data_IF_382642717707
#
_entry.id   IF_382642717707
#
_cell.length_a   1.000
_cell.length_b   1.000
_cell.length_c   1.000
_cell.angle_alpha   90.00
_cell.angle_beta   90.00
_cell.angle_gamma   90.00
#
_symmetry.space_group_name_H-M   'P 1'
#
loop_
_entity.id
_entity.type
_entity.pdbx_description
1 polymer ?
#
# COMPACT_ATOMS: atom_id res chain seq x y z
N UNK A 1 -24.02 7.82 10.76
CA UNK A 1 -24.62 6.31 11.36
C UNK A 1 -24.61 6.40 12.75
N UNK A 2 -23.11 6.99 13.30
CA UNK A 2 -23.56 7.13 15.02
C UNK A 2 -24.91 7.57 15.27
N UNK A 3 -25.31 9.07 14.61
CA UNK A 3 -27.21 8.93 15.31
C UNK A 3 -28.03 7.73 15.07
N UNK A 4 -27.90 6.98 13.81
CA UNK A 4 -28.80 6.08 13.58
C UNK A 4 -28.58 4.77 14.29
N UNK A 5 -27.78 4.59 15.07
CA UNK A 5 -26.65 3.47 15.96
C UNK A 5 -27.42 3.59 17.26
N UNK A 6 -27.23 4.99 17.54
CA UNK A 6 -27.88 5.34 18.75
C UNK A 6 -29.65 5.39 18.79
N UNK A 7 -30.33 5.63 17.50
CA UNK A 7 -31.96 5.33 18.14
C UNK A 7 -32.01 3.51 18.30
N UNK A 8 -31.62 2.96 17.24
CA UNK A 8 -31.47 1.49 17.61
C UNK A 8 -30.86 1.34 18.64
N UNK A 9 -29.90 1.51 19.34
CA UNK A 9 -29.78 1.01 20.69
C UNK A 9 -30.43 1.84 21.78
N UNK A 10 -31.36 2.48 21.57
CA UNK A 10 -32.17 2.82 22.89
C UNK A 10 -33.39 2.15 22.68
N UNK A 11 -34.01 1.82 21.50
CA UNK A 11 -34.73 1.01 21.10
C UNK A 11 -34.74 -0.21 22.12
N UNK A 12 -33.64 -1.14 22.00
CA UNK A 12 -33.40 -2.31 22.30
C UNK A 12 -33.19 -2.18 23.76
N UNK A 13 -32.60 -1.51 24.51
CA UNK A 13 -32.34 -1.00 25.67
C UNK A 13 -32.88 0.41 26.62
N UNK A 14 -34.02 0.52 26.70
CA UNK A 14 -34.76 1.77 27.21
C UNK A 14 -34.34 2.11 28.63
N UNK A 15 -34.28 3.07 28.82
CA UNK A 15 -33.66 3.62 30.51
C UNK A 15 -32.01 3.48 30.72
N UNK A 16 -30.97 2.90 29.61
CA UNK A 16 -30.04 2.41 29.95
C UNK A 16 -29.09 3.51 29.24
N UNK A 17 -28.35 4.78 30.02
CA UNK A 17 -27.56 5.18 29.18
C UNK A 17 -26.05 4.95 28.65
N UNK A 18 -26.21 5.39 26.82
CA UNK A 18 -25.06 5.01 26.13
C UNK A 18 -24.53 6.22 25.89
N UNK A 19 -23.52 6.37 25.22
CA UNK A 19 -22.89 7.50 24.35
C UNK A 19 -21.80 6.63 23.00
N UNK A 20 -22.43 7.27 21.85
CA UNK A 20 -21.68 6.34 20.46
C UNK A 20 -20.64 7.74 19.87
N UNK A 21 -19.21 7.02 19.91
CA UNK A 21 -18.68 8.05 19.56
C UNK A 21 -17.84 7.33 18.06
N UNK A 22 -17.48 8.58 17.92
CA UNK A 22 -16.99 8.07 16.36
C UNK A 22 -15.09 7.63 16.71
N UNK A 23 -14.16 6.59 16.46
CA UNK A 23 -13.00 6.30 16.64
C UNK A 23 -12.35 6.55 15.52
N UNK A 24 -12.36 6.66 13.99
CA UNK A 24 -11.80 6.19 12.96
C UNK A 24 -10.76 5.88 13.19
N UNK A 25 -9.95 4.41 12.57
CA UNK A 25 -8.54 4.07 12.77
C UNK A 25 -7.93 4.01 11.17
N UNK A 26 -6.00 4.37 11.33
CA UNK A 26 -5.73 5.14 10.12
C UNK A 26 -4.46 4.09 9.91
N UNK A 27 -4.69 2.78 10.45
CA UNK A 27 -3.69 1.78 9.81
C UNK A 27 -3.73 1.28 8.74
N UNK A 28 -2.12 0.81 8.08
CA UNK A 28 -1.80 0.68 7.05
C UNK A 28 -1.67 -0.70 7.09
N UNK A 29 -1.97 -1.52 5.98
CA UNK A 29 -1.60 -3.05 6.31
C UNK A 29 -0.08 -2.74 6.20
N UNK A 30 0.76 -4.40 6.72
CA UNK A 30 1.75 -4.11 6.79
C UNK A 30 3.03 -3.58 7.76
N UNK A 31 2.17 -2.40 8.36
CA UNK A 31 2.48 -1.26 9.66
C UNK A 31 1.65 -1.32 10.52
N UNK A 32 0.35 -1.76 10.38
CA UNK A 32 -0.76 -1.65 11.71
C UNK A 32 -0.35 -1.82 12.99
N UNK A 33 0.54 -2.28 13.22
CA UNK A 33 1.18 -2.20 14.96
C UNK A 33 1.58 -1.21 15.19
N UNK A 34 2.15 -0.59 14.02
CA UNK A 34 3.20 0.61 14.38
C UNK A 34 2.19 1.54 14.89
N UNK A 35 1.46 2.22 13.54
CA UNK A 35 0.50 3.01 13.37
C UNK A 35 -0.81 2.89 14.61
N UNK A 36 -0.77 1.94 15.28
CA UNK A 36 -1.58 2.02 16.13
C UNK A 36 -1.02 2.00 17.81
N UNK A 37 0.12 1.86 17.86
CA UNK A 37 1.43 2.15 19.25
C UNK A 37 1.72 3.77 18.55
N UNK A 38 2.23 4.32 17.73
CA UNK A 38 2.63 5.36 17.59
C UNK A 38 2.27 6.15 16.86
N UNK A 39 1.10 6.30 16.57
CA UNK A 39 -0.45 7.00 15.86
C UNK A 39 -0.02 8.51 15.52
N UNK A 40 0.28 9.10 14.37
CA UNK A 40 0.45 10.29 13.78
C UNK A 40 -1.13 11.48 14.76
N UNK A 41 -2.19 10.75 14.73
CA UNK A 41 -3.63 11.01 14.99
C UNK A 41 -4.36 9.90 15.77
N UNK A 42 -4.83 10.60 16.84
CA UNK A 42 -6.15 9.65 16.98
C UNK A 42 -7.17 10.68 16.93
N UNK A 43 -8.52 10.44 16.08
CA UNK A 43 -9.84 11.36 16.54
C UNK A 43 -10.68 10.78 17.24
N UNK A 44 -11.10 11.61 17.97
CA UNK A 44 -12.53 10.99 18.95
C UNK A 44 -13.61 12.10 18.67
N UNK A 45 -14.58 11.52 18.36
CA UNK A 45 -15.33 12.20 17.46
C UNK A 45 -17.06 12.27 18.21
N UNK A 46 -17.82 13.14 19.02
CA UNK A 46 -18.98 12.88 19.68
C UNK A 46 -19.84 13.99 19.56
N UNK A 47 -21.14 13.14 20.13
CA UNK A 47 -22.51 13.87 20.09
C UNK A 47 -22.73 15.73 20.50
N UNK A 48 -21.67 16.10 20.74
CA UNK A 48 -21.52 17.63 21.26
C UNK A 48 -22.11 17.88 22.38
N UNK A 49 -22.69 16.60 23.41
CA UNK A 49 -23.31 17.06 24.32
C UNK A 49 -22.64 16.55 26.06
N UNK A 50 -22.78 17.47 26.80
CA UNK A 50 -21.88 17.57 27.69
C UNK A 50 -22.02 15.62 28.19
N UNK A 51 -22.66 14.84 28.55
CA UNK A 51 -22.47 13.37 28.28
C UNK A 51 -21.36 12.89 27.05
N UNK A 52 -21.76 12.94 26.10
CA UNK A 52 -20.53 12.87 24.94
C UNK A 52 -19.22 12.98 25.26
N UNK A 53 -19.01 14.28 25.51
CA UNK A 53 -17.64 14.98 25.74
C UNK A 53 -16.68 14.03 26.85
N UNK A 54 -17.92 14.14 27.86
CA UNK A 54 -17.45 12.93 28.98
C UNK A 54 -17.16 11.45 28.61
N UNK A 55 -18.08 10.81 27.48
CA UNK A 55 -17.55 9.55 27.41
C UNK A 55 -15.88 9.81 26.39
N UNK A 56 -16.35 11.09 25.30
CA UNK A 56 -14.56 11.22 24.82
C UNK A 56 -13.80 11.37 25.04
N UNK A 57 -13.44 11.88 26.52
CA UNK A 57 -12.59 12.07 27.94
C UNK A 57 -12.10 10.81 28.15
N UNK A 58 -13.24 9.95 28.28
CA UNK A 58 -12.90 8.18 28.96
C UNK A 58 -12.04 7.79 28.20
N UNK A 59 -12.50 7.83 26.64
CA UNK A 59 -11.73 7.11 25.74
C UNK A 59 -10.38 7.91 25.28
N UNK A 60 -10.40 8.78 25.22
CA UNK A 60 -8.91 9.74 25.22
C UNK A 60 -7.97 9.40 26.30
N UNK A 61 -8.87 9.17 27.62
CA UNK A 61 -7.89 8.68 28.55
C UNK A 61 -7.11 7.46 28.72
N UNK A 62 -7.63 6.38 27.74
CA UNK A 62 -7.30 4.97 27.69
C UNK A 62 -5.75 5.29 26.35
N UNK A 63 -6.23 6.37 25.61
CA UNK A 63 -4.97 6.52 24.51
C UNK A 63 -3.90 7.30 25.13
N UNK A 64 -4.25 8.27 25.57
CA UNK A 64 -3.34 8.68 26.93
C UNK A 64 -2.29 8.27 27.35
N UNK A 65 -1.97 6.64 27.70
CA UNK A 65 -1.93 5.70 28.29
C UNK A 65 0.00 5.58 27.53
N UNK A 66 -0.73 5.81 25.88
CA UNK A 66 0.80 5.27 24.94
C UNK A 66 0.81 6.66 24.09
N UNK A 67 -0.39 7.27 23.97
CA UNK A 67 -0.14 8.63 22.88
C UNK A 67 -0.31 9.68 23.45
N UNK A 68 0.91 10.54 22.88
CA UNK A 68 0.70 11.97 23.69
C UNK A 68 -0.22 12.86 23.82
N UNK A 69 -1.04 13.47 24.17
CA UNK A 69 -2.64 14.12 24.64
C UNK A 69 -2.32 15.35 23.52
N UNK A 70 -1.69 15.87 22.58
CA UNK A 70 -1.33 16.59 21.32
C UNK A 70 -1.81 16.27 20.25
N UNK A 71 -1.76 14.96 19.95
CA UNK A 71 -2.61 13.52 19.05
C UNK A 71 -3.73 13.29 19.02
N UNK A 72 -4.08 13.34 20.09
CA UNK A 72 -5.29 13.07 20.27
C UNK A 72 -6.15 14.14 20.23
N UNK A 73 -7.43 14.41 19.31
CA UNK A 73 -8.00 15.47 18.83
C UNK A 73 -9.59 14.70 19.09
N UNK A 74 -10.63 15.78 20.07
CA UNK A 74 -11.89 15.31 20.38
C UNK A 74 -12.67 16.44 19.33
N UNK A 75 -13.64 15.92 18.56
CA UNK A 75 -14.71 16.86 17.43
C UNK A 75 -15.68 16.29 17.32
N UNK A 76 -16.64 16.44 17.01
CA UNK A 76 -17.75 16.10 16.46
C UNK A 76 -17.81 15.20 15.59
N UNK A 77 -19.14 14.14 15.89
CA UNK A 77 -19.19 12.58 15.37
C UNK A 77 -18.90 13.07 13.52
N UNK A 78 -19.39 13.59 13.32
CA UNK A 78 -19.95 13.95 11.33
C UNK A 78 -18.10 14.45 10.99
N UNK A 79 -17.70 15.31 11.87
CA UNK A 79 -16.30 15.72 11.53
C UNK A 79 -14.89 14.54 11.57
N UNK A 80 -15.14 13.77 12.70
CA UNK A 80 -14.37 12.71 12.51
C UNK A 80 -14.69 11.74 11.83
N UNK A 81 -15.91 11.45 11.47
CA UNK A 81 -16.37 10.41 9.96
C UNK A 81 -15.93 10.85 8.87
N UNK A 82 -16.26 12.25 8.83
CA UNK A 82 -15.70 12.65 7.31
C UNK A 82 -14.43 12.31 6.92
N UNK A 83 -13.41 12.87 8.14
CA UNK A 83 -12.24 13.24 8.27
C UNK A 83 -11.32 11.46 7.93
N UNK A 84 -12.11 10.64 8.23
CA UNK A 84 -11.29 9.28 7.47
C UNK A 84 -11.62 9.16 6.61
N UNK A 85 -13.00 9.48 5.54
CA UNK A 85 -13.11 9.21 4.28
C UNK A 85 -12.14 10.46 3.88
N UNK A 86 -11.95 11.51 3.54
CA UNK A 86 -11.36 12.59 3.10
C UNK A 86 -10.07 12.63 3.28
N UNK A 87 -9.25 11.79 4.63
CA UNK A 87 -7.82 11.89 4.01
C UNK A 87 -7.60 10.53 3.31
N UNK A 88 -8.21 9.14 3.06
CA UNK A 88 -7.79 8.65 2.24
C UNK A 88 -8.31 9.21 0.64
N UNK A 89 -9.40 9.75 0.31
CA UNK A 89 -9.51 10.59 -0.87
C UNK A 89 -8.54 11.35 -1.37
N UNK A 90 -8.02 12.25 -0.26
CA UNK A 90 -6.88 12.86 -0.70
C UNK A 90 -5.88 12.66 -1.27
N UNK A 91 -5.16 11.14 -0.23
CA UNK A 91 -4.13 10.59 -0.69
C UNK A 91 -4.21 9.70 -1.70
N UNK A 92 -5.58 9.28 -2.75
CA UNK A 92 -5.90 8.96 -3.54
C UNK A 92 -5.86 9.63 -5.17
N UNK A 93 -6.43 10.91 -4.43
CA UNK A 93 -6.38 12.17 -6.00
C UNK A 93 -4.87 12.29 -6.15
N UNK A 94 -4.24 12.68 -4.72
CA UNK A 94 -2.65 13.33 -5.21
C UNK A 94 -1.83 11.83 -6.14
N UNK A 95 -2.05 10.55 -5.75
CA UNK A 95 -1.95 9.54 -6.91
C UNK A 95 -2.37 9.62 -8.75
N UNK A 96 -3.46 10.10 -8.47
CA UNK A 96 -4.14 9.90 -9.69
C UNK A 96 -4.03 11.34 -10.15
N UNK A 97 -3.26 12.60 -9.76
CA UNK A 97 -3.02 13.84 -10.34
C UNK A 97 -1.74 13.61 -10.76
N UNK A 98 -0.93 13.02 -10.13
CA UNK A 98 0.53 12.28 -10.57
C UNK A 98 0.45 11.59 -11.59
N UNK A 99 -0.43 10.95 -12.06
CA UNK A 99 -0.39 10.14 -13.24
C UNK A 99 -0.86 10.77 -13.95
N UNK A 100 -1.93 12.00 -14.03
CA UNK A 100 -2.43 12.18 -15.05
C UNK A 100 -1.30 13.09 -15.85
N UNK A 101 -0.16 13.63 -14.89
CA UNK A 101 1.14 14.16 -15.34
C UNK A 101 1.64 13.51 -15.88
N UNK A 102 1.94 12.61 -15.30
CA UNK A 102 2.61 11.44 -16.12
C UNK A 102 2.50 10.84 -17.48
N UNK A 103 1.10 10.91 -17.99
CA UNK A 103 0.51 11.25 -19.39
C UNK A 103 0.87 12.67 -20.36
N UNK A 104 0.95 13.59 -19.54
CA UNK A 104 2.22 14.74 -20.49
C UNK A 104 3.15 14.37 -20.47
N UNK A 105 3.95 13.95 -19.94
CA UNK A 105 5.67 13.73 -19.61
C UNK A 105 5.61 12.75 -20.91
N UNK A 106 5.10 11.71 -20.54
CA UNK A 106 5.38 10.83 -22.35
C UNK A 106 5.14 11.19 -23.63
N UNK A 107 4.75 12.35 -23.43
CA UNK A 107 3.94 13.05 -24.95
C UNK A 107 5.32 14.14 -25.14
N UNK A 108 5.56 15.08 -24.03
CA UNK A 108 6.45 15.64 -23.94
C UNK A 108 7.98 15.77 -24.02
N UNK A 109 8.56 14.60 -23.11
CA UNK A 109 9.56 14.14 -23.67
C UNK A 109 10.54 14.73 -22.24
N UNK A 110 8.96 15.21 -21.39
CA UNK A 110 9.64 14.99 -19.28
C UNK A 110 9.76 14.05 -18.55
N UNK A 111 10.33 14.32 -17.82
CA UNK A 111 10.06 13.14 -16.81
C UNK A 111 9.47 13.09 -16.04
N UNK A 112 8.90 12.54 -14.92
CA UNK A 112 7.95 12.44 -14.34
C UNK A 112 8.20 12.35 -12.53
N UNK A 113 9.12 11.86 -12.71
CA UNK A 113 10.04 11.73 -11.79
C UNK A 113 10.88 12.80 -11.05
N UNK A 114 11.07 13.97 -11.93
CA UNK A 114 12.06 15.04 -12.13
C UNK A 114 10.87 15.82 -11.47
N UNK A 115 9.85 16.02 -12.30
CA UNK A 115 8.67 16.94 -11.65
C UNK A 115 7.64 16.57 -10.68
N UNK A 116 7.71 15.55 -10.38
CA UNK A 116 7.47 15.09 -8.42
C UNK A 116 8.74 15.57 -7.81
N UNK A 117 10.25 15.52 -8.22
CA UNK A 117 11.16 15.98 -7.46
C UNK A 117 10.72 17.14 -6.87
N UNK A 118 10.77 18.20 -8.34
CA UNK A 118 10.31 19.73 -8.45
C UNK A 118 9.31 20.30 -6.87
N UNK A 119 7.93 19.83 -7.33
CA UNK A 119 6.80 20.01 -6.86
C UNK A 119 6.91 19.86 -5.57
N UNK A 120 8.05 18.60 -4.98
CA UNK A 120 7.48 17.86 -3.89
C UNK A 120 8.66 18.95 -2.40
N UNK A 121 9.39 19.81 -3.60
CA UNK A 121 10.46 20.54 -2.60
C UNK A 121 9.28 21.80 -1.69
N UNK A 122 8.58 21.75 -2.63
CA UNK A 122 7.86 23.15 -1.93
C UNK A 122 7.19 22.25 -0.88
N UNK A 123 7.41 23.08 0.57
CA UNK A 123 6.62 22.80 1.32
C UNK A 123 5.01 22.53 1.07
N UNK A 124 4.52 23.38 0.66
CA UNK A 124 2.65 23.30 0.76
C UNK A 124 2.25 21.95 -0.08
N UNK A 125 3.02 20.96 -0.78
CA UNK A 125 2.94 20.31 -1.44
C UNK A 125 3.49 19.21 -0.93
N UNK A 126 5.08 18.97 -0.77
CA UNK A 126 5.54 17.87 -0.24
C UNK A 126 5.83 16.59 -0.80
N UNK A 127 6.52 15.77 -0.73
CA UNK A 127 6.64 15.02 -1.69
C UNK A 127 5.70 13.40 -1.81
N UNK A 128 5.40 13.26 -0.68
CA UNK A 128 4.56 12.29 -0.09
C UNK A 128 3.14 11.92 -1.05
N UNK A 129 2.99 10.75 -1.78
CA UNK A 129 2.02 10.53 -2.92
C UNK A 129 1.96 11.02 -3.94
N UNK A 130 3.40 11.17 -4.79
CA UNK A 130 3.66 11.99 -5.64
C UNK A 130 4.48 11.03 -6.78
N UNK A 131 4.76 9.63 -6.37
CA UNK A 131 5.37 8.69 -7.60
C UNK A 131 4.21 7.90 -8.58
N UNK A 132 4.66 8.67 -9.58
CA UNK A 132 3.99 8.23 -10.64
C UNK A 132 3.90 6.48 -10.91
N UNK A 133 3.10 5.83 -11.73
CA UNK A 133 2.82 4.05 -11.54
C UNK A 133 1.13 3.67 -11.89
N UNK A 134 1.27 2.39 -11.92
CA UNK A 134 -0.33 2.00 -12.19
C UNK A 134 -1.41 2.88 -11.31
N UNK A 135 -1.01 3.30 -10.97
CA UNK A 135 -2.34 3.86 -10.00
C UNK A 135 -2.37 3.16 -8.57
N UNK A 136 -3.42 3.61 -7.79
CA UNK A 136 -3.89 2.90 -6.00
C UNK A 136 -4.53 1.60 -6.45
N UNK A 137 -4.21 0.20 -5.68
CA UNK A 137 -5.10 -1.01 -5.74
C UNK A 137 -5.59 -0.84 -3.81
N UNK A 138 -6.11 -2.10 -3.75
CA UNK A 138 -6.69 -2.28 -2.25
C UNK A 138 -8.18 -1.52 -1.99
N UNK A 139 -8.50 -2.28 -1.22
CA UNK A 139 -10.21 -1.59 -1.12
C UNK A 139 -10.73 -0.71 -0.02
N UNK A 140 -9.34 0.19 0.07
CA UNK A 140 -9.71 1.60 1.42
C UNK A 140 -9.82 2.71 0.07
N UNK A 141 -9.11 3.18 -0.79
CA UNK A 141 -8.78 4.44 -1.24
C UNK A 141 -10.61 4.27 -2.32
N UNK A 142 -10.69 3.11 -2.85
CA UNK A 142 -11.57 3.14 -4.12
C UNK A 142 -13.32 3.37 -3.47
N UNK A 143 -13.33 2.20 -2.60
CA UNK A 143 -14.96 2.66 -1.77
C UNK A 143 -14.81 3.90 -0.64
N UNK A 144 -14.04 4.53 0.03
CA UNK A 144 -14.11 5.95 0.62
C UNK A 144 -14.24 6.71 -0.26
N UNK A 145 -13.34 6.70 -1.57
CA UNK A 145 -13.59 8.18 -2.67
C UNK A 145 -15.69 7.57 -3.22
N UNK A 146 -15.66 6.49 -3.84
CA UNK A 146 -17.17 6.59 -3.82
C UNK A 146 -18.13 6.71 -2.86
N UNK A 147 -17.91 6.12 -1.44
CA UNK A 147 -18.91 6.86 -0.71
C UNK A 147 -18.55 8.38 -0.24
N UNK A 148 -17.99 8.76 -0.42
CA UNK A 148 -17.64 10.64 -0.95
C UNK A 148 -18.24 10.93 -1.92
N UNK A 149 -18.61 10.13 -2.69
CA UNK A 149 -19.10 10.80 -4.24
C UNK A 149 -20.37 10.65 -3.63
N UNK A 150 -21.27 8.95 -2.73
CA UNK A 150 -22.38 9.25 -3.04
C UNK A 150 -22.95 9.72 -1.39
N UNK A 151 -22.12 10.40 -0.54
CA UNK A 151 -22.66 11.04 0.30
C UNK A 151 -22.82 12.45 -0.35
N UNK A 152 -21.91 13.43 -1.35
CA UNK A 152 -22.22 14.54 -1.84
C UNK A 152 -23.58 14.37 -2.84
N UNK A 153 -23.76 13.44 -3.81
CA UNK A 153 -24.79 13.13 -4.65
C UNK A 153 -25.73 13.16 -3.63
N UNK A 154 -26.08 12.59 -2.33
CA UNK A 154 -27.13 12.38 -1.18
C UNK A 154 -27.14 13.27 -0.48
N UNK A 155 -26.48 14.63 -0.88
CA UNK A 155 -26.87 16.19 -0.26
C UNK A 155 -27.10 17.20 -1.27
N UNK A 156 -27.30 16.61 -2.88
CA UNK A 156 -27.39 17.38 -3.58
C UNK A 156 -26.47 18.29 -4.25
N UNK A 157 -25.28 18.04 -4.27
CA UNK A 157 -23.73 18.69 -4.44
C UNK A 157 -23.17 17.89 -5.50
N UNK A 158 -23.73 17.77 -6.74
CA UNK A 158 -22.97 17.03 -8.36
C UNK A 158 -21.93 17.75 -8.82
N UNK A 159 -21.77 18.89 -8.50
CA UNK A 159 -20.12 19.48 -9.06
C UNK A 159 -19.18 18.33 -8.00
N UNK A 160 -19.39 18.50 -6.47
CA UNK A 160 -18.54 18.40 -5.45
C UNK A 160 -18.31 16.38 -6.04
N UNK A 161 -19.45 15.45 -5.87
CA UNK A 161 -19.80 14.03 -6.21
C UNK A 161 -19.09 14.09 -7.99
N UNK A 162 -19.31 15.20 -8.55
CA UNK A 162 -18.15 14.66 -10.03
C UNK A 162 -17.00 14.65 -9.94
N UNK A 163 -16.17 15.98 -9.09
CA UNK A 163 -15.03 15.91 -8.75
C UNK A 163 -14.40 15.08 -8.08
N UNK A 164 -14.62 14.40 -7.01
CA UNK A 164 -14.21 13.18 -6.49
C UNK A 164 -14.45 11.72 -7.45
N UNK A 165 -15.51 11.63 -8.60
CA UNK A 165 -15.55 10.48 -9.40
C UNK A 165 -14.18 10.72 -10.11
N UNK A 166 -14.06 11.50 -10.57
CA UNK A 166 -12.75 11.69 -11.20
C UNK A 166 -11.68 11.37 -10.71
N UNK A 167 -11.47 11.52 -9.78
CA UNK A 167 -10.21 10.73 -9.27
C UNK A 167 -10.04 9.31 -9.39
N UNK A 168 -11.11 8.57 -9.54
CA UNK A 168 -11.47 6.92 -9.78
C UNK A 168 -11.06 6.39 -11.29
N UNK A 169 -11.74 7.23 -11.82
CA UNK A 169 -11.97 7.37 -13.40
C UNK A 169 -10.50 7.70 -13.93
N UNK A 170 -9.60 8.71 -13.27
CA UNK A 170 -8.12 8.85 -13.80
C UNK A 170 -7.79 7.44 -13.32
N UNK A 171 -7.58 7.21 -12.30
CA UNK A 171 -7.20 5.35 -11.74
C UNK A 171 -7.16 4.67 -12.65
N UNK A 172 -8.13 4.45 -13.21
CA UNK A 172 -8.56 3.35 -14.34
C UNK A 172 -8.38 3.30 -15.52
N UNK A 173 -8.25 5.00 -15.95
CA UNK A 173 -7.79 5.42 -17.02
C UNK A 173 -6.27 5.31 -17.26
N UNK A 174 -5.45 4.87 -16.25
CA UNK A 174 -3.90 5.14 -16.07
C UNK A 174 -3.40 3.38 -16.53
N UNK A 175 -4.47 2.68 -16.27
CA UNK A 175 -4.37 1.58 -15.81
C UNK A 175 -4.67 0.74 -17.62
N UNK A 176 -5.34 1.31 -17.98
CA UNK A 176 -5.97 1.16 -19.10
C UNK A 176 -5.29 1.16 -20.67
N UNK A 177 -4.19 3.07 -19.99
CA UNK A 177 -3.23 3.52 -21.09
C UNK A 177 -2.30 2.72 -20.88
N UNK A 178 -1.98 2.12 -19.94
CA UNK A 178 -0.46 0.89 -19.29
C UNK A 178 -0.76 0.13 -20.17
N UNK A 179 -2.04 -1.18 -20.34
CA UNK A 179 -2.51 -1.87 -20.82
C UNK A 179 -2.19 -2.05 -22.56
N UNK A 180 -2.88 -0.76 -23.12
CA UNK A 180 -3.06 -0.48 -24.17
C UNK A 180 -1.36 -0.33 -24.83
N UNK A 181 -0.62 -0.01 -24.10
CA UNK A 181 0.47 0.45 -24.69
C UNK A 181 1.64 -0.82 -25.09
N UNK A 182 1.52 -2.04 -23.56
CA UNK A 182 1.65 -3.09 -23.99
C UNK A 182 1.35 -3.68 -25.03
N UNK A 183 -0.25 -3.70 -25.57
CA UNK A 183 -0.66 -4.26 -26.58
C UNK A 183 0.20 -3.84 -27.87
N UNK A 184 -0.08 -2.47 -27.57
CA UNK A 184 0.54 -1.37 -29.11
C UNK A 184 1.98 -2.16 -29.31
N UNK A 185 3.25 -2.30 -28.40
CA UNK A 185 4.49 -2.27 -28.61
C UNK A 185 4.74 -3.90 -28.92
N UNK A 186 3.76 -4.80 -28.79
CA UNK A 186 3.82 -5.97 -28.97
C UNK A 186 2.71 -6.69 -30.04
N UNK A 187 2.84 -5.43 -31.23
CA UNK A 187 1.96 -5.64 -32.18
C UNK A 187 0.54 -5.36 -32.50
N UNK A 188 0.18 -5.19 -31.30
CA UNK A 188 -1.51 -4.88 -31.68
C UNK A 188 -2.37 -5.92 -31.54
N UNK A 189 -1.20 -7.05 -30.64
CA UNK A 189 -2.42 -8.40 -30.47
C UNK A 189 -1.09 -9.14 -29.42
N UNK A 190 -2.40 -9.93 -28.61
CA UNK A 190 -1.06 -11.11 -27.86
C UNK A 190 -1.26 -12.45 -28.51
N UNK A 191 -1.68 -12.80 -29.53
CA UNK A 191 -1.84 -13.90 -30.03
C UNK A 191 -0.29 -14.77 -30.21
N UNK A 192 0.03 -16.11 -29.76
CA UNK A 192 1.17 -16.69 -29.42
C UNK A 192 2.32 -16.22 -28.59
N UNK A 193 1.99 -15.26 -27.73
CA UNK A 193 2.84 -14.37 -27.23
C UNK A 193 2.49 -14.69 -25.40
N UNK A 194 3.46 -15.09 -24.99
CA UNK A 194 3.90 -14.95 -23.47
C UNK A 194 4.07 -13.75 -22.54
N UNK A 195 3.45 -13.53 -21.79
CA UNK A 195 3.49 -12.00 -20.91
C UNK A 195 3.38 -12.61 -19.54
N UNK A 196 4.78 -11.75 -19.54
CA UNK A 196 5.08 -12.33 -17.59
C UNK A 196 4.62 -11.13 -16.67
N UNK A 197 4.31 -11.47 -15.23
CA UNK A 197 3.57 -10.21 -14.49
C UNK A 197 4.70 -10.56 -12.76
N UNK A 198 5.14 -9.44 -12.83
CA UNK A 198 6.26 -9.46 -11.53
C UNK A 198 5.63 -8.61 -10.67
N UNK A 199 4.79 -9.38 -9.96
CA UNK A 199 4.08 -8.67 -8.33
C UNK A 199 3.00 -9.12 -8.95
N UNK A 200 2.01 -9.57 -8.13
CA UNK A 200 0.35 -9.56 -8.04
C UNK A 200 -0.31 -8.39 -6.94
N UNK A 201 0.58 -8.47 -5.38
CA UNK A 201 0.44 -7.92 -4.50
C UNK A 201 -0.22 -6.27 -4.43
N UNK A 202 -1.42 -5.64 -4.29
CA UNK A 202 -1.85 -4.52 -4.80
C UNK A 202 -0.73 -3.22 -3.82
N UNK A 203 0.13 -3.92 -3.50
CA UNK A 203 1.18 -2.41 -2.86
C UNK A 203 2.56 -3.34 -2.55
N UNK A 204 3.54 -2.53 -2.18
CA UNK A 204 4.85 -3.12 -1.21
C UNK A 204 4.19 -3.78 -0.08
N UNK A 205 5.49 -4.59 0.31
CA UNK A 205 5.26 -5.64 1.65
C UNK A 205 4.01 -5.99 2.24
N UNK A 206 3.23 -6.62 1.46
CA UNK A 206 1.97 -7.33 1.76
C UNK A 206 1.56 -8.25 0.88
N UNK A 207 1.24 -9.83 1.39
CA UNK A 207 0.44 -10.72 0.83
C UNK A 207 -0.84 -10.76 0.12
N UNK A 208 -1.62 -9.39 0.36
CA UNK A 208 -2.70 -8.93 0.04
C UNK A 208 -3.14 -9.47 -1.45
N UNK A 209 -3.46 -9.92 -2.10
CA UNK A 209 -4.09 -10.34 -3.75
C UNK A 209 -5.09 -9.40 -3.85
N UNK A 210 -6.17 -8.94 -3.23
CA UNK A 210 -7.98 -8.07 -3.13
C UNK A 210 -7.12 -6.72 -3.66
N UNK A 211 -8.08 -6.66 -4.95
CA UNK A 211 -8.76 -5.07 -5.82
C UNK A 211 -7.01 -4.99 -6.31
N UNK A 212 -5.98 -6.09 -6.25
CA UNK A 212 -4.65 -5.58 -7.31
C UNK A 212 -4.82 -5.02 -8.44
N UNK A 213 -4.06 -4.07 -8.85
CA UNK A 213 -3.81 -3.23 -10.31
C UNK A 213 -3.57 -4.56 -11.31
N UNK A 214 -2.80 -5.69 -10.89
CA UNK A 214 -2.74 -6.50 -12.10
C UNK A 214 -3.67 -7.40 -12.32
N UNK A 215 -4.67 -7.74 -11.60
CA UNK A 215 -5.98 -8.40 -12.21
C UNK A 215 -6.61 -7.38 -13.17
N UNK A 216 -6.71 -6.36 -12.82
CA UNK A 216 -7.00 -4.97 -14.11
C UNK A 216 -6.67 -5.08 -15.49
N UNK A 217 -5.26 -5.38 -15.70
CA UNK A 217 -4.05 -5.52 -16.29
C UNK A 217 -4.35 -6.61 -17.09
N UNK A 218 -4.34 -7.53 -16.13
CA UNK A 218 -4.59 -9.29 -16.54
C UNK A 218 -5.71 -9.20 -17.79
N UNK A 219 -6.92 -8.38 -16.79
CA UNK A 219 -8.04 -8.36 -17.97
C UNK A 219 -8.28 -7.82 -18.81
N UNK A 220 -7.39 -6.87 -19.00
CA UNK A 220 -7.33 -6.39 -20.27
C UNK A 220 -6.36 -6.86 -21.79
N UNK A 221 -5.49 -7.41 -20.80
CA UNK A 221 -4.62 -8.28 -21.64
C UNK A 221 -4.85 -9.74 -22.22
N UNK A 222 -6.36 -10.46 -21.39
CA UNK A 222 -6.84 -11.39 -22.33
C UNK A 222 -7.76 -11.47 -23.29
N UNK A 223 -8.05 -10.58 -23.30
CA UNK A 223 -8.89 -9.61 -24.04
C UNK A 223 -8.32 -9.71 -25.67
N UNK A 224 -7.03 -9.65 -25.49
CA UNK A 224 -6.09 -10.02 -26.81
C UNK A 224 -5.46 -11.25 -26.92
N UNK A 225 -5.79 -12.58 -26.30
CA UNK A 225 -5.86 -14.01 -26.44
C UNK A 225 -4.50 -13.98 -26.37
N UNK A 226 -3.25 -13.93 -25.21
CA UNK A 226 -2.23 -14.54 -25.17
C UNK A 226 -1.76 -15.72 -25.29
N UNK A 227 -1.24 -16.41 -25.52
CA UNK A 227 -0.62 -17.83 -25.27
C UNK A 227 -0.49 -18.53 -23.75
N UNK A 228 -0.42 -17.18 -22.83
CA UNK A 228 -0.05 -17.61 -21.67
C UNK A 228 0.47 -15.95 -20.92
N UNK A 229 -0.17 -15.91 -19.49
CA UNK A 229 0.22 -15.05 -18.62
C UNK A 229 0.47 -15.65 -17.48
N UNK A 230 1.85 -15.72 -17.47
CA UNK A 230 2.62 -15.91 -16.00
C UNK A 230 2.74 -15.04 -15.16
N UNK A 231 2.55 -15.04 -13.89
CA UNK A 231 2.72 -14.44 -12.52
C UNK A 231 3.67 -15.08 -11.51
N UNK A 232 4.05 -14.43 -11.05
CA UNK A 232 5.21 -14.36 -9.81
C UNK A 232 4.82 -13.43 -8.86
N UNK A 233 4.72 -13.75 -7.72
CA UNK A 233 4.23 -12.45 -6.80
C UNK A 233 5.03 -13.50 -4.97
N UNK A 234 6.56 -13.08 -4.75
CA UNK A 234 6.68 -13.55 -3.69
C UNK A 234 6.28 -14.05 -2.75
N UNK A 235 5.37 -12.64 -2.57
CA UNK A 235 4.35 -12.88 -0.91
C UNK A 235 3.04 -13.40 -1.15
N UNK A 236 1.91 -13.36 -2.16
CA UNK A 236 1.52 -13.78 -2.73
C UNK A 236 0.98 -15.27 -2.65
N UNK A 237 0.34 -16.14 -2.08
CA UNK A 237 -0.15 -17.40 -2.75
C UNK A 237 -0.78 -17.58 -3.69
N UNK A 238 0.00 -18.70 -4.81
CA UNK A 238 -1.19 -19.24 -6.17
C UNK A 238 -2.57 -19.02 -5.77
N UNK A 239 -3.01 -20.19 -4.95
CA UNK A 239 -4.56 -19.41 -4.32
C UNK A 239 -5.44 -18.85 -4.24
N UNK A 240 -4.56 -18.02 -3.91
CA UNK A 240 -5.38 -16.56 -3.51
C UNK A 240 -4.89 -15.96 -4.86
N UNK A 241 -3.84 -15.60 -5.47
CA UNK A 241 -3.93 -15.15 -6.61
C UNK A 241 -4.76 -15.47 -7.58
N UNK A 242 -4.55 -16.97 -8.04
CA UNK A 242 -6.15 -17.80 -8.90
C UNK A 242 -7.37 -17.50 -8.41
N UNK A 243 -8.33 -17.08 -7.21
CA UNK A 243 -8.95 -16.77 -6.89
C UNK A 243 -9.61 -15.33 -7.07
N UNK A 244 -8.58 -14.66 -7.11
CA UNK A 244 -8.82 -13.04 -7.50
C UNK A 244 -9.23 -12.65 -8.84
N UNK A 245 -8.32 -13.54 -9.94
CA UNK A 245 -7.92 -13.70 -11.22
C UNK A 245 -9.52 -14.10 -11.62
N UNK A 246 -9.89 -15.26 -11.09
CA UNK A 246 -11.28 -15.73 -11.51
C UNK A 246 -12.30 -14.89 -10.95
N UNK A 247 -12.80 -14.52 -10.38
CA UNK A 247 -13.41 -13.42 -9.39
C UNK A 247 -13.67 -12.33 -10.49
N UNK A 248 -12.47 -11.56 -10.94
CA UNK A 248 -12.68 -10.31 -11.97
C UNK A 248 -12.40 -11.34 -13.50
N UNK A 249 -12.16 -11.76 -13.95
CA UNK A 249 -11.81 -12.39 -15.33
C UNK A 249 -12.52 -13.52 -15.78
N UNK A 250 -13.32 -13.87 -15.25
CA UNK A 250 -13.78 -15.47 -14.98
C UNK A 250 -12.72 -16.65 -15.43
N UNK A 251 -13.48 -18.11 -15.58
CA UNK A 251 -12.82 -18.94 -15.59
C UNK A 251 -11.45 -18.62 -16.51
N UNK A 252 -10.29 -19.09 -16.98
CA UNK A 252 -9.03 -18.65 -17.45
C UNK A 252 -8.46 -19.83 -18.31
N UNK A 253 -8.89 -20.64 -18.26
CA UNK A 253 -9.42 -21.90 -18.95
C UNK A 253 -7.31 -22.45 -19.10
N UNK A 254 -6.88 -22.11 -17.81
CA UNK A 254 -5.35 -22.40 -18.10
C UNK A 254 -4.68 -21.55 -18.77
N UNK A 255 -4.63 -20.60 -19.34
CA UNK A 255 -4.28 -19.23 -19.82
C UNK A 255 -3.28 -18.58 -18.99
N UNK A 256 -3.70 -18.24 -17.55
CA UNK A 256 -3.39 -17.54 -16.25
C UNK A 256 -2.60 -18.90 -15.76
N UNK A 257 -1.28 -18.66 -15.37
CA UNK A 257 -0.65 -19.57 -14.59
C UNK A 257 0.09 -18.68 -13.12
N UNK A 258 0.27 -19.30 -12.50
CA UNK A 258 1.10 -19.01 -10.93
C UNK A 258 2.25 -19.67 -10.59
N UNK A 259 3.70 -19.02 -10.93
CA UNK A 259 5.32 -19.58 -10.75
C UNK A 259 5.65 -19.33 -9.49
N UNK A 260 6.50 -20.47 -8.88
CA UNK A 260 6.75 -20.01 -7.83
C UNK A 260 8.38 -19.74 -8.24
N UNK A 261 9.18 -19.46 -9.06
CA UNK A 261 9.82 -19.09 -9.17
C UNK A 261 10.14 -18.08 -10.54
N UNK A 262 10.37 -16.72 -10.64
CA UNK A 262 10.39 -15.73 -11.35
C UNK A 262 11.27 -15.67 -12.76
N UNK A 263 12.13 -16.65 -12.34
CA UNK A 263 12.83 -17.15 -13.80
C UNK A 263 11.85 -18.00 -14.40
N UNK A 264 11.12 -18.83 -14.26
CA UNK A 264 10.39 -20.22 -15.16
C UNK A 264 8.90 -19.11 -14.82
N UNK A 265 8.80 -17.95 -14.56
CA UNK A 265 7.48 -17.29 -15.02
C UNK A 265 8.31 -16.68 -15.97
N UNK A 266 9.34 -15.88 -16.14
CA UNK A 266 9.63 -15.33 -17.49
C UNK A 266 10.53 -15.74 -18.62
N UNK A 267 10.77 -16.98 -18.24
CA UNK A 267 10.51 -18.07 -19.60
C UNK A 267 10.58 -18.17 -20.81
N UNK A 268 10.93 -17.72 -21.64
CA UNK A 268 10.14 -17.60 -23.18
C UNK A 268 9.27 -16.22 -22.93
N UNK A 269 9.14 -15.61 -22.20
CA UNK A 269 8.17 -14.47 -22.08
C UNK A 269 8.79 -13.49 -23.07
N UNK A 270 7.88 -13.15 -24.14
CA UNK A 270 7.89 -11.67 -24.90
C UNK A 270 7.79 -10.58 -24.56
N UNK A 271 7.07 -10.56 -23.25
CA UNK A 271 7.29 -8.99 -22.25
C UNK A 271 7.04 -10.04 -21.20
N UNK A 272 7.97 -8.85 -19.95
CA UNK A 272 7.49 -8.86 -18.40
C UNK A 272 7.01 -7.52 -18.10
N UNK A 273 6.55 -7.42 -17.24
CA UNK A 273 5.50 -6.41 -16.08
C UNK A 273 5.77 -6.62 -15.31
N UNK A 274 6.76 -5.55 -14.83
CA UNK A 274 7.01 -4.90 -13.61
C UNK A 274 5.84 -3.80 -12.89
N UNK A 275 4.65 -5.12 -12.04
CA UNK A 275 3.43 -4.30 -11.53
C UNK A 275 3.75 -3.58 -10.08
N UNK A 276 4.11 -4.79 -8.99
CA UNK A 276 3.83 -4.42 -7.82
C UNK A 276 5.33 -3.65 -7.12
N UNK A 277 5.71 -2.99 -6.42
CA UNK A 277 7.07 -2.10 -6.08
C UNK A 277 7.73 -3.72 -4.75
N UNK A 278 8.66 -4.04 -5.74
CA UNK A 278 9.06 -5.46 -4.49
C UNK A 278 10.56 -5.19 -4.51
N UNK A 279 11.44 -4.86 -3.85
CA UNK A 279 12.59 -4.96 -3.72
C UNK A 279 13.77 -6.17 -4.30
N UNK A 280 13.10 -6.91 -4.25
CA UNK A 280 13.42 -8.59 -5.38
C UNK A 280 13.72 -8.22 -6.81
N UNK A 281 12.67 -7.02 -7.35
CA UNK A 281 12.64 -6.64 -8.75
C UNK A 281 13.24 -5.59 -9.18
N UNK A 282 14.02 -4.92 -7.88
CA UNK A 282 14.88 -3.59 -8.09
C UNK A 282 15.94 -4.50 -8.83
N UNK A 283 16.98 -3.42 -9.47
CA UNK A 283 18.36 -4.08 -9.94
C UNK A 283 19.07 -3.15 -8.61
N UNK A 284 20.12 -3.95 -8.31
CA UNK A 284 20.90 -3.99 -6.90
C UNK A 284 21.35 -2.84 -7.50
N UNK A 285 21.17 -2.10 -5.91
CA UNK A 285 21.84 -0.39 -6.20
C UNK A 285 23.32 -0.90 -6.15
N UNK A 286 23.81 -0.55 -7.34
CA UNK A 286 25.29 0.14 -7.42
C UNK A 286 25.44 1.29 -6.47
N UNK A 287 26.45 0.75 -5.31
CA UNK A 287 27.05 1.61 -4.33
C UNK A 287 27.50 2.44 -4.87
N UNK A 288 26.29 3.91 -4.81
CA UNK A 288 26.97 4.92 -5.35
C UNK A 288 28.04 5.33 -3.72
N UNK A 289 29.25 5.73 -4.33
CA UNK A 289 30.29 6.12 -3.24
C UNK A 289 29.81 7.48 -3.62
N UNK A 290 28.10 7.95 -2.54
CA UNK A 290 28.06 9.33 -2.32
C UNK A 290 29.15 9.95 -1.23
N UNK A 291 30.31 10.39 -1.98
CA UNK A 291 31.05 11.31 -1.14
C UNK A 291 30.35 12.70 -0.96
N UNK A 292 29.17 12.74 -0.42
CA UNK A 292 28.63 14.07 0.05
C UNK A 292 29.01 13.73 1.25
N UNK A 293 29.89 14.55 1.96
CA UNK A 293 30.26 15.19 3.59
C UNK A 293 28.76 15.83 3.85
N UNK A 294 28.47 15.25 4.84
CA UNK A 294 26.96 16.09 5.45
C UNK A 294 27.94 16.84 6.60
N UNK A 295 27.53 18.01 5.94
CA UNK A 295 27.24 19.04 6.79
C UNK A 295 26.44 18.46 8.35
N UNK A 296 26.77 18.62 9.33
CA UNK A 296 25.99 18.42 10.37
C UNK A 296 25.18 19.49 10.50
N UNK A 297 24.10 19.78 10.39
CA UNK A 297 23.18 21.55 10.96
C UNK A 297 23.69 21.45 12.58
N UNK A 298 23.97 22.34 12.65
CA UNK A 298 24.19 22.89 13.86
C UNK A 298 23.24 22.63 15.22
N UNK A 299 23.83 22.22 16.09
CA UNK A 299 22.81 21.64 17.23
C UNK A 299 22.59 22.86 17.98
N UNK A 300 21.60 23.60 18.32
CA UNK A 300 20.79 24.26 18.85
C UNK A 300 19.73 23.83 19.74
N UNK A 301 19.95 23.22 20.73
CA UNK A 301 19.46 23.24 22.26
C UNK A 301 19.62 22.16 23.20
N UNK A 302 20.63 22.62 23.84
CA UNK A 302 21.36 21.58 24.97
C UNK A 302 20.26 22.71 26.05
N UNK A 303 19.28 21.72 26.62
CA UNK A 303 18.64 21.98 27.75
C UNK A 303 17.99 20.23 28.44
N UNK A 304 18.83 20.05 29.36
CA UNK A 304 18.17 18.56 30.82
C UNK A 304 18.50 17.84 30.27
N UNK A 305 19.48 16.43 30.47
CA UNK A 305 19.34 15.39 30.82
C UNK A 305 18.97 14.58 31.83
N UNK A 306 17.65 13.97 31.74
CA UNK A 306 17.63 12.88 32.55
C UNK A 306 18.18 11.39 32.24
N UNK A 307 18.13 10.69 32.85
CA UNK A 307 19.36 9.18 32.72
C UNK A 307 18.40 8.59 32.30
N UNK A 308 19.52 8.02 31.52
CA UNK A 308 19.73 6.40 30.86
C UNK A 308 19.34 4.91 31.54
N UNK A 309 18.09 4.44 31.45
CA UNK A 309 17.93 3.72 32.09
C UNK A 309 18.83 2.13 31.12
N UNK A 310 19.54 1.65 31.80
CA UNK A 310 20.41 0.51 31.25
C UNK A 310 19.54 -0.56 30.80
N UNK A 311 20.20 -1.01 29.61
CA UNK A 311 19.40 -2.49 29.14
C UNK A 311 19.41 -3.21 29.89
N UNK A 312 19.19 -4.12 30.55
CA UNK A 312 19.45 -5.75 31.32
C UNK A 312 19.95 -6.52 30.06
N UNK A 313 21.19 -7.12 30.91
CA UNK A 313 21.70 -8.65 30.23
C UNK A 313 20.85 -9.30 29.75
N UNK A 314 21.10 -9.66 28.97
CA UNK A 314 20.63 -11.00 27.93
C UNK A 314 20.74 -12.31 29.14
N UNK A 315 19.34 -12.79 29.50
CA UNK A 315 19.36 -13.66 30.61
C UNK A 315 19.10 -15.26 29.52
N UNK A 316 19.98 -15.84 29.75
CA UNK A 316 20.21 -17.73 29.41
C UNK A 316 18.59 -18.65 29.42
N UNK A 317 18.43 -18.79 28.36
CA UNK A 317 16.78 -19.65 28.12
C UNK A 317 16.82 -20.64 29.20
N UNK A 318 17.37 -20.89 30.08
CA UNK A 318 17.16 -22.33 30.74
C UNK A 318 16.95 -22.09 32.59
N UNK A 319 15.91 -21.32 32.81
CA UNK A 319 15.47 -21.32 33.96
C UNK A 319 14.20 -21.68 34.55
N UNK A 320 13.48 -22.28 34.52
CA UNK A 320 12.53 -22.70 35.00
C UNK A 320 12.01 -21.50 35.80
N UNK A 321 10.64 -20.65 35.82
CA UNK A 321 10.24 -19.90 36.39
C UNK A 321 9.16 -20.31 36.24
N UNK A 322 7.86 -21.28 37.44
CA UNK A 322 6.86 -20.92 37.82
C UNK A 322 6.28 -19.99 38.62
N UNK A 323 6.22 -18.38 38.01
CA UNK A 323 5.73 -17.38 38.65
C UNK A 323 5.29 -16.42 38.17
N UNK A 324 4.54 -16.35 37.22
CA UNK A 324 3.86 -15.27 36.51
C UNK A 324 3.80 -14.01 37.29
N UNK A 325 4.13 -12.74 36.68
CA UNK A 325 4.09 -11.73 37.86
C UNK A 325 2.51 -11.15 37.66
N UNK A 326 1.78 -10.64 38.48
CA UNK A 326 -0.01 -10.46 38.78
C UNK A 326 0.44 -8.47 39.00
N UNK A 327 -0.16 -8.47 37.95
CA UNK A 327 -0.39 -6.93 38.46
C UNK A 327 -1.81 -6.58 39.03
N UNK A 328 -2.02 -5.58 39.78
CA UNK A 328 -3.39 -5.12 40.50
C UNK A 328 -3.53 -3.77 39.91
N UNK A 329 -4.75 -3.42 38.82
CA UNK A 329 -5.35 -2.08 38.72
C UNK A 329 -6.41 -1.86 38.93
N UNK A 330 -6.83 -1.02 39.54
CA UNK A 330 -8.22 -0.58 40.52
C UNK A 330 -9.27 -2.18 41.13
N UNK A 331 -8.63 -2.91 41.82
CA UNK A 331 -9.14 -4.11 42.47
C UNK A 331 -9.30 -5.19 41.29
N UNK A 332 -8.69 -5.21 40.07
CA UNK A 332 -8.67 -6.37 39.01
C UNK A 332 -7.24 -6.79 38.99
N UNK A 333 -7.03 -8.20 39.23
CA UNK A 333 -5.70 -9.10 38.94
C UNK A 333 -5.78 -9.69 37.48
N UNK A 334 -4.57 -8.56 36.93
CA UNK A 334 -4.62 -9.32 35.45
C UNK A 334 -3.04 -9.69 35.95
N UNK A 335 -3.48 -11.66 34.81
CA UNK A 335 -2.11 -11.96 34.62
C UNK A 335 -1.43 -11.91 32.98
N UNK A 336 -0.37 -11.64 33.43
CA UNK A 336 0.70 -11.74 32.20
C UNK A 336 0.16 -13.24 31.50
N UNK A 337 -0.21 -13.75 30.26
CA UNK A 337 -0.19 -14.88 30.03
C UNK A 337 1.18 -15.00 29.02
N UNK A 338 1.75 -15.97 29.39
CA UNK A 338 3.41 -15.89 28.93
C UNK A 338 2.96 -16.07 27.61
N UNK A 339 4.39 -15.18 26.60
CA UNK A 339 4.05 -15.15 25.72
C UNK A 339 4.72 -16.45 24.66
N UNK A 340 3.92 -17.18 24.13
CA UNK A 340 4.06 -18.31 23.56
C UNK A 340 5.48 -17.97 22.57
N UNK A 341 6.86 -18.27 23.03
CA UNK A 341 8.04 -18.28 22.36
C UNK A 341 7.79 -19.54 21.05
N UNK A 342 7.85 -19.53 20.07
CA UNK A 342 7.41 -20.06 19.54
C UNK A 342 8.76 -20.98 18.68
N UNK A 343 8.76 -22.40 18.67
CA UNK A 343 9.97 -22.86 18.41
C UNK A 343 10.57 -22.25 16.61
N UNK A 344 11.64 -22.06 16.81
CA UNK A 344 12.26 -21.56 15.72
C UNK A 344 12.49 -22.45 14.48
N UNK A 345 11.58 -23.37 14.33
CA UNK A 345 11.24 -24.41 13.02
C UNK A 345 10.16 -24.24 12.56
N UNK A 346 8.73 -23.85 13.39
CA UNK A 346 7.09 -23.48 13.72
C UNK A 346 6.81 -23.52 12.24
N UNK A 347 6.40 -24.09 11.42
CA UNK A 347 5.75 -23.92 9.71
C UNK A 347 5.19 -21.93 9.77
N UNK A 348 3.77 -22.32 10.79
CA UNK A 348 3.16 -21.05 10.61
C UNK A 348 3.55 -19.94 11.40
N UNK A 349 4.57 -19.79 12.52
CA UNK A 349 5.47 -18.65 12.75
C UNK A 349 6.24 -18.01 11.56
N UNK A 350 6.76 -19.07 10.75
CA UNK A 350 7.84 -18.73 9.45
C UNK A 350 6.95 -18.23 8.60
N UNK A 351 5.53 -18.64 8.42
CA UNK A 351 4.45 -17.64 7.32
C UNK A 351 4.27 -16.43 8.08
N UNK A 352 4.34 -16.18 9.10
CA UNK A 352 3.81 -15.03 10.37
C UNK A 352 4.59 -14.37 10.74
N UNK A 353 5.54 -14.93 11.03
CA UNK A 353 6.95 -14.14 11.41
C UNK A 353 7.47 -13.44 10.29
N UNK A 354 7.17 -11.84 9.77
CA UNK A 354 7.96 -11.27 8.81
C UNK A 354 9.18 -11.06 9.03
N UNK A 355 10.14 -11.75 9.38
CA UNK A 355 11.39 -11.54 8.91
C UNK A 355 10.90 -11.93 7.53
N UNK A 356 11.12 -11.24 6.78
CA UNK A 356 11.76 -10.65 5.25
C UNK A 356 12.81 -11.30 5.43
N UNK A 357 12.88 -12.26 4.67
CA UNK A 357 13.88 -13.06 3.68
C UNK A 357 13.48 -12.36 2.72
N UNK A 358 14.46 -10.93 2.89
CA UNK A 358 14.42 -10.00 1.29
C UNK A 358 14.81 -10.96 0.32
N UNK A 359 14.61 -11.31 -0.43
CA UNK A 359 14.27 -12.07 -1.69
C UNK A 359 15.71 -11.65 -2.39
N UNK A 360 16.53 -12.48 -2.45
CA UNK A 360 17.67 -11.87 -3.53
C UNK A 360 17.22 -11.07 -4.53
N UNK A 361 17.91 -9.66 -4.89
CA UNK A 361 17.70 -9.19 -6.20
C UNK A 361 17.60 -10.34 -7.43
N UNK A 362 16.97 -9.93 -8.20
CA UNK A 362 16.40 -10.58 -9.78
C UNK A 362 17.56 -10.12 -10.62
N UNK A 363 18.03 -11.21 -11.32
CA UNK A 363 19.40 -11.42 -11.90
C UNK A 363 18.86 -10.99 -13.95
N UNK A 364 18.38 -10.01 -13.73
CA UNK A 364 17.85 -9.55 -15.01
C UNK A 364 18.43 -10.50 -16.07
N UNK A 365 19.79 -10.18 -16.53
CA UNK A 365 20.66 -11.19 -17.61
C UNK A 365 19.96 -12.19 -17.53
N UNK A 366 19.40 -13.01 -16.49
CA UNK A 366 19.20 -13.90 -16.51
C UNK A 366 18.00 -14.74 -17.55
N UNK A 367 16.84 -13.29 -16.56
CA UNK A 367 15.47 -12.87 -17.46
C UNK A 367 15.84 -12.77 -19.24
N UNK A 368 16.67 -11.66 -19.41
CA UNK A 368 16.65 -11.20 -20.51
C UNK A 368 17.38 -12.05 -21.73
N UNK A 369 18.38 -13.38 -21.12
CA UNK A 369 18.84 -14.64 -21.88
C UNK A 369 17.51 -15.36 -22.09
N UNK A 370 16.82 -15.49 -21.68
CA UNK A 370 15.72 -16.85 -21.65
C UNK A 370 14.53 -15.90 -22.19
N UNK A 371 14.13 -14.32 -22.07
CA UNK A 371 12.90 -13.95 -22.88
C UNK A 371 13.16 -14.11 -24.45
N UNK A 372 12.33 -14.38 -25.40
CA UNK A 372 11.61 -14.56 -26.81
C UNK A 372 11.84 -12.73 -27.12
N UNK A 373 12.27 -13.02 -28.08
CA UNK A 373 12.26 -11.15 -28.99
C UNK A 373 10.17 -11.03 -28.84
N UNK A 374 9.77 -9.74 -28.65
CA UNK A 374 10.43 -8.26 -29.17
C UNK A 374 11.26 -8.04 -27.32
N UNK A 375 11.28 -8.85 -26.17
CA UNK A 375 11.80 -9.11 -25.01
C UNK A 375 11.59 -7.27 -24.53
N UNK A 376 10.38 -6.82 -24.37
CA UNK A 376 9.73 -5.91 -23.76
C UNK A 376 9.88 -6.21 -22.11
N UNK A 377 10.33 -4.97 -21.40
CA UNK A 377 9.86 -5.22 -20.14
C UNK A 377 9.02 -3.64 -19.65
N UNK A 378 7.71 -3.84 -19.15
CA UNK A 378 7.26 -2.69 -19.17
C UNK A 378 7.29 -2.44 -17.48
N UNK A 379 7.86 -0.97 -17.07
CA UNK A 379 7.77 -0.86 -15.72
C UNK A 379 6.91 -0.14 -14.97
N UNK A 380 5.51 -0.72 -14.71
CA UNK A 380 4.73 0.12 -14.01
C UNK A 380 5.33 0.92 -12.78
N UNK A 381 5.97 0.86 -12.67
CA UNK A 381 6.56 1.64 -10.92
C UNK A 381 7.34 2.24 -11.28
N UNK A 382 8.65 2.92 -11.91
CA UNK A 382 9.43 3.36 -12.31
C UNK A 382 10.42 3.36 -11.67
N UNK A 383 11.13 1.69 -11.44
CA UNK A 383 11.99 1.89 -10.66
C UNK A 383 13.48 0.74 -11.28
N UNK A 384 13.25 0.60 -12.51
CA UNK A 384 13.98 -0.26 -13.51
C UNK A 384 15.15 1.25 -13.77
N UNK A 385 16.38 0.97 -13.89
CA UNK A 385 17.42 1.81 -15.19
C UNK A 385 17.21 1.52 -16.61
N UNK A 386 16.98 2.76 -17.16
CA UNK A 386 17.12 2.17 -18.78
C UNK A 386 18.22 1.66 -19.18
N UNK A 387 19.09 2.35 -18.77
CA UNK A 387 20.24 1.80 -19.35
C UNK A 387 21.19 0.97 -19.30
N UNK A 388 20.88 0.04 -17.88
CA UNK A 388 20.80 -1.12 -17.16
C UNK A 388 20.20 -2.22 -18.59
N UNK A 389 18.76 -1.71 -18.64
CA UNK A 389 17.77 -2.68 -19.52
C UNK A 389 18.17 -2.66 -21.04
N UNK A 390 18.47 -1.18 -21.32
CA UNK A 390 18.80 -1.67 -22.62
C UNK A 390 20.62 -2.25 -22.85
N UNK A 391 21.66 -2.41 -22.07
CA UNK A 391 22.44 -2.92 -21.88
C UNK A 391 22.24 -4.17 -22.16
N UNK A 392 21.53 -5.44 -21.21
CA UNK A 392 20.86 -6.42 -21.34
C UNK A 392 20.26 -6.96 -22.62
N UNK A 393 19.72 -6.21 -23.50
CA UNK A 393 19.39 -5.81 -24.93
C UNK A 393 17.88 -6.43 -24.77
N UNK A 394 17.46 -5.70 -23.11
CA UNK A 394 16.28 -4.83 -22.94
C UNK A 394 15.48 -3.98 -23.61
N UNK A 395 14.05 -3.90 -24.43
CA UNK A 395 13.32 -2.83 -24.38
C UNK A 395 12.74 -2.83 -22.99
N UNK A 396 12.67 -1.69 -22.84
CA UNK A 396 12.22 -0.94 -21.45
C UNK A 396 11.12 0.78 -21.71
N UNK A 397 9.95 0.28 -21.43
CA UNK A 397 9.01 1.14 -21.70
C UNK A 397 8.29 1.43 -20.06
N UNK A 398 8.58 2.67 -19.66
CA UNK A 398 8.21 3.29 -17.84
C UNK A 398 7.21 3.97 -17.75
N UNK A 399 6.48 4.29 -17.09
CA UNK A 399 5.56 5.21 -16.67
C UNK A 399 6.05 6.25 -16.81
N UNK A 400 5.40 7.52 -17.42
CA UNK A 400 5.63 8.60 -17.22
C UNK A 400 7.19 9.39 -17.97
N UNK A 401 7.74 8.45 -18.41
CA UNK A 401 8.73 8.51 -19.56
C UNK A 401 8.44 8.15 -21.20
N UNK A 402 9.35 8.94 -21.96
CA UNK A 402 8.89 8.65 -23.37
C UNK A 402 10.09 7.35 -23.61
N UNK A 403 9.13 6.54 -24.47
CA UNK A 403 10.15 5.47 -24.87
C UNK A 403 10.67 6.19 -25.83
N UNK A 404 12.06 6.18 -25.84
CA UNK A 404 12.50 5.94 -27.35
C UNK A 404 12.25 5.21 -28.17
N UNK A 405 11.44 5.37 -28.89
CA UNK A 405 11.24 4.03 -30.24
C UNK A 405 12.61 4.27 -31.05
N UNK A 406 13.28 3.52 -31.87
CA UNK A 406 14.39 3.09 -32.05
C UNK A 406 13.73 2.32 -32.99
#
# INVERSE_FOLDING_TARGET
MADMLGLQLSDYRPGVPFEVLSNPEFLAEGSAIDNLTTPDRVLIGSSGTASGHRAARTLASVYTSWVPSVRILEINSWSSELAKLVANAMLAQRISSINSISAICERTGAEVDQVAQAIGLDPRIGPRFLKAGLGFGGSCFRKDIASLTYLAESLGLDDVAHYWRQVNAMNESQRNRFAEKIIQRLGGNLIGQKISLLGFAFKKDTGDPRESLAVDVIRLLLEERPLEVAIFDPYCREEDILREVDTVCGETSGVVKVYGDPYLACSQANAVLAITDCDQFQNAPMRRHSSVTQTRPMDITKRHSKPYISEPDVLDPMASHEQGEKWMINGITYHLVPQFICPSDCTDCRSRSGRAITPEPLEWARIAYNMQDPRWVFDGRGFLDPREMEKLGLRLDSVGRRSEVV
#
